data_IF_376677234919
#
_entry.id   IF_376677234919
#
_cell.length_a   1.000
_cell.length_b   1.000
_cell.length_c   1.000
_cell.angle_alpha   90.00
_cell.angle_beta   90.00
_cell.angle_gamma   90.00
#
_symmetry.space_group_name_H-M   'P 1'
#
loop_
_entity.id
_entity.type
_entity.pdbx_description
1 polymer ?
#
# COMPACT_ATOMS: atom_id res chain seq x y z
N UNK A 1 5.09 -39.64 -18.89
CA UNK A 1 5.43 -40.65 -17.56
C UNK A 1 3.73 -40.32 -16.90
N UNK A 2 2.85 -40.70 -16.35
CA UNK A 2 1.41 -40.99 -15.91
C UNK A 2 1.39 -41.01 -14.62
N UNK A 3 0.91 -39.96 -14.05
CA UNK A 3 0.21 -40.01 -12.44
C UNK A 3 -1.35 -39.82 -12.61
N UNK A 4 -2.13 -40.40 -11.75
CA UNK A 4 -3.53 -40.17 -11.80
C UNK A 4 -3.48 -40.44 -9.85
N UNK A 5 -4.38 -39.32 -9.49
CA UNK A 5 -4.85 -39.41 -8.06
C UNK A 5 -6.32 -39.39 -7.55
N UNK A 6 -7.45 -40.45 -7.23
CA UNK A 6 -8.49 -40.95 -6.82
C UNK A 6 -9.37 -39.87 -5.95
N UNK A 7 -10.86 -39.62 -6.16
CA UNK A 7 -12.01 -38.83 -5.73
C UNK A 7 -11.87 -39.69 -3.71
N UNK A 8 -12.09 -39.44 -2.79
CA UNK A 8 -12.39 -39.69 -1.86
C UNK A 8 -13.53 -38.41 -1.11
N UNK A 9 -14.81 -39.16 -0.69
CA UNK A 9 -15.73 -37.67 -0.47
C UNK A 9 -15.52 -38.11 0.91
N UNK A 10 -15.93 -36.69 1.62
CA UNK A 10 -16.36 -36.41 3.32
C UNK A 10 -16.70 -35.25 2.97
N UNK A 11 -17.33 -35.04 3.57
CA UNK A 11 -18.39 -33.83 3.65
C UNK A 11 -17.62 -32.99 4.28
N UNK A 12 -16.62 -31.69 4.00
CA UNK A 12 -15.70 -31.25 4.45
C UNK A 12 -16.57 -29.84 4.75
N UNK A 13 -16.45 -29.16 5.74
CA UNK A 13 -16.94 -27.98 6.30
C UNK A 13 -16.39 -26.79 5.12
N UNK A 14 -17.01 -26.31 4.39
CA UNK A 14 -16.69 -25.33 3.77
C UNK A 14 -16.11 -23.76 4.36
N UNK A 15 -14.83 -24.40 5.21
CA UNK A 15 -14.20 -22.95 5.17
C UNK A 15 -13.85 -22.55 4.00
N UNK A 16 -14.55 -21.60 3.08
CA UNK A 16 -14.30 -21.13 2.28
C UNK A 16 -13.29 -20.51 2.57
N UNK A 17 -11.77 -20.65 1.76
CA UNK A 17 -10.90 -20.46 1.49
C UNK A 17 -11.14 -19.25 0.83
N UNK A 18 -11.19 -17.76 1.06
CA UNK A 18 -11.71 -16.77 0.26
C UNK A 18 -10.21 -16.70 -0.77
N UNK A 19 -10.05 -17.61 -1.70
CA UNK A 19 -9.25 -17.39 -2.96
C UNK A 19 -9.75 -16.52 -3.53
N UNK A 20 -8.71 -15.18 -3.47
CA UNK A 20 -8.44 -14.21 -4.38
C UNK A 20 -8.75 -14.74 -5.52
N UNK A 21 -9.80 -14.23 -6.46
CA UNK A 21 -9.84 -14.40 -7.70
C UNK A 21 -9.28 -13.62 -8.74
N UNK A 22 -7.50 -13.95 -9.08
CA UNK A 22 -7.13 -13.10 -9.74
C UNK A 22 -8.27 -12.98 -11.29
N UNK A 23 -8.98 -12.05 -11.59
CA UNK A 23 -9.39 -11.22 -12.98
C UNK A 23 -8.73 -11.48 -13.92
N UNK A 24 -8.76 -11.47 -15.22
CA UNK A 24 -7.76 -11.25 -16.03
C UNK A 24 -7.98 -9.88 -16.86
N UNK A 25 -8.76 -8.91 -15.99
CA UNK A 25 -9.43 -7.61 -16.58
C UNK A 25 -7.89 -7.02 -14.90
N UNK A 26 -6.97 -6.00 -15.82
CA UNK A 26 -6.18 -5.38 -14.89
C UNK A 26 -6.86 -4.63 -13.58
N UNK A 27 -6.88 -4.35 -12.37
CA UNK A 27 -7.27 -4.10 -11.50
C UNK A 27 -7.31 -2.38 -11.54
N UNK A 28 -8.93 -1.82 -11.99
CA UNK A 28 -8.22 -0.28 -11.73
C UNK A 28 -9.15 0.17 -9.87
N UNK A 29 -7.44 -0.03 -10.11
CA UNK A 29 -7.02 1.01 -8.68
C UNK A 29 -7.42 2.21 -8.26
N UNK A 30 -8.02 2.81 -7.87
CA UNK A 30 -7.90 4.50 -7.62
C UNK A 30 -6.57 4.23 -6.52
N UNK A 31 -5.94 5.60 -6.73
CA UNK A 31 -4.83 6.12 -5.62
C UNK A 31 -5.44 6.19 -4.52
N UNK A 32 -4.59 6.16 -3.51
CA UNK A 32 -4.99 6.45 -1.99
C UNK A 32 -5.22 7.40 -1.56
N UNK A 33 -6.17 7.70 -1.11
CA UNK A 33 -6.66 9.37 -0.40
C UNK A 33 -5.67 10.02 0.78
N UNK A 34 -4.91 11.07 0.44
CA UNK A 34 -4.39 11.48 1.24
C UNK A 34 -4.93 12.16 2.77
N UNK A 35 -4.64 11.47 4.36
CA UNK A 35 -5.45 12.20 4.97
C UNK A 35 -4.76 13.36 5.93
N UNK A 36 -3.36 13.38 6.40
CA UNK A 36 -2.52 13.78 7.00
C UNK A 36 -1.16 13.29 7.13
N UNK A 37 0.00 14.15 6.89
CA UNK A 37 -0.64 15.95 6.99
C UNK A 37 -0.91 15.78 5.68
N UNK A 38 -2.17 17.19 5.83
CA UNK A 38 -2.66 17.60 4.27
C UNK A 38 -1.89 18.59 3.94
N UNK A 39 -2.56 18.92 2.59
CA UNK A 39 -1.43 19.63 2.04
C UNK A 39 -1.38 21.11 2.58
N UNK A 40 -0.27 21.79 2.76
CA UNK A 40 0.09 23.13 3.26
C UNK A 40 -0.05 22.90 4.63
N UNK A 41 0.05 21.99 5.18
CA UNK A 41 0.17 21.67 6.92
C UNK A 41 1.49 21.93 7.06
N UNK A 42 1.58 23.01 8.73
CA UNK A 42 2.71 22.69 8.67
C UNK A 42 2.48 21.94 10.42
N UNK A 43 3.31 20.99 10.25
CA UNK A 43 3.61 19.84 10.98
C UNK A 43 4.17 20.11 12.17
N UNK A 44 3.98 20.28 13.79
CA UNK A 44 4.79 20.44 14.95
C UNK A 44 5.06 19.23 15.75
N UNK A 45 5.18 17.73 15.05
CA UNK A 45 5.49 16.42 15.44
C UNK A 45 6.95 16.40 14.75
N UNK A 46 7.72 15.75 15.03
CA UNK A 46 9.00 15.42 14.78
C UNK A 46 9.13 13.87 14.95
N UNK A 47 9.24 12.91 14.36
CA UNK A 47 8.85 12.23 13.22
C UNK A 47 7.01 12.54 12.70
N UNK A 48 6.55 13.26 11.67
CA UNK A 48 5.00 13.08 11.16
C UNK A 48 4.68 11.85 11.32
N UNK A 49 3.66 11.55 11.66
CA UNK A 49 2.57 10.38 11.20
C UNK A 49 1.79 10.70 9.77
N UNK A 50 2.21 9.92 8.73
CA UNK A 50 1.52 10.22 7.39
C UNK A 50 0.19 8.85 7.97
N UNK A 51 -0.65 9.23 7.11
CA UNK A 51 -2.15 8.65 7.40
C UNK A 51 -3.06 9.03 5.58
N UNK A 52 -3.48 7.83 5.58
CA UNK A 52 -4.30 7.80 4.05
C UNK A 52 -5.28 6.60 4.14
N UNK A 53 -6.26 6.98 3.69
CA UNK A 53 -7.81 5.97 3.26
C UNK A 53 -7.01 4.61 2.60
N UNK A 54 -7.63 3.77 2.91
CA UNK A 54 -7.31 2.11 2.69
C UNK A 54 -8.06 2.30 0.99
N UNK A 55 -7.49 1.94 -0.11
CA UNK A 55 -8.12 1.36 -1.17
C UNK A 55 -8.60 0.04 -1.45
N UNK A 56 -9.97 0.24 -1.58
CA UNK A 56 -11.18 -0.95 -2.33
C UNK A 56 -10.58 -1.28 -3.48
N UNK A 57 -10.66 -2.86 -3.18
CA UNK A 57 -9.92 -3.40 -4.81
C UNK A 57 -10.72 -4.63 -4.85
N UNK A 58 -10.78 -5.51 -5.91
CA UNK A 58 -11.09 -6.80 -6.07
C UNK A 58 -9.88 -7.76 -5.97
N UNK A 59 -8.10 -6.77 -5.92
CA UNK A 59 -6.76 -7.74 -5.57
C UNK A 59 -6.87 -8.19 -4.01
N UNK A 60 -6.36 -9.41 -3.54
CA UNK A 60 -6.23 -9.17 -1.97
C UNK A 60 -4.73 -9.49 -1.75
N UNK A 61 -3.89 -8.95 -2.64
CA UNK A 61 -2.46 -8.73 -2.87
C UNK A 61 -1.60 -7.61 -2.89
N UNK A 62 -2.34 -6.24 -2.64
CA UNK A 62 -2.10 -5.01 -2.95
C UNK A 62 -1.14 -4.39 -1.48
N UNK A 63 -0.14 -3.84 -2.37
CA UNK A 63 0.39 -2.95 -1.38
C UNK A 63 0.88 -1.46 -1.48
N UNK A 64 0.86 -0.63 -0.84
CA UNK A 64 1.63 0.55 -0.49
C UNK A 64 2.97 0.83 -1.20
N UNK A 65 3.20 1.57 -1.99
CA UNK A 65 4.40 2.47 -1.97
C UNK A 65 4.21 4.09 -1.46
N UNK A 66 4.66 4.17 -0.22
CA UNK A 66 5.13 5.54 0.61
C UNK A 66 6.22 6.10 0.25
N UNK A 67 6.19 7.17 -0.17
CA UNK A 67 7.18 8.16 -1.12
C UNK A 67 7.31 9.24 -0.24
N UNK A 68 8.57 9.98 0.20
CA UNK A 68 8.64 11.29 1.03
C UNK A 68 9.51 11.93 0.05
N UNK A 69 9.52 13.44 -0.41
CA UNK A 69 10.66 13.99 -0.78
C UNK A 69 11.19 15.56 -1.11
N UNK A 70 12.23 16.15 -1.32
CA UNK A 70 12.48 17.66 -0.70
C UNK A 70 11.97 18.77 -2.14
N UNK A 71 11.43 18.32 -3.18
CA UNK A 71 10.59 18.41 -4.33
C UNK A 71 9.43 17.68 -4.59
N UNK A 72 8.63 18.76 -5.26
CA UNK A 72 7.28 18.15 -5.64
C UNK A 72 7.31 17.38 -6.59
N UNK A 73 8.54 16.93 -7.85
CA UNK A 73 8.23 16.49 -8.79
C UNK A 73 8.67 14.98 -8.64
N UNK A 74 9.26 14.68 -7.41
CA UNK A 74 9.91 13.01 -7.39
C UNK A 74 10.87 12.65 -8.06
N UNK A 75 11.30 14.01 -8.63
CA UNK A 75 12.79 13.48 -8.77
C UNK A 75 13.95 12.63 -8.31
N UNK A 76 14.27 11.78 -9.26
CA UNK A 76 15.35 10.35 -8.24
C UNK A 76 16.12 10.88 -7.28
N UNK A 77 16.83 12.34 -7.08
CA UNK A 77 17.62 13.02 -6.37
C UNK A 77 16.68 13.69 -5.06
N UNK A 78 15.27 13.81 -5.39
CA UNK A 78 14.65 14.74 -4.16
C UNK A 78 14.07 13.83 -2.93
N UNK A 79 14.03 12.45 -3.53
CA UNK A 79 13.45 11.35 -2.76
C UNK A 79 14.33 11.26 -1.98
N UNK A 80 13.77 11.45 -0.37
CA UNK A 80 14.57 11.27 0.92
C UNK A 80 13.87 9.97 1.90
N UNK A 81 12.72 9.46 1.53
CA UNK A 81 11.95 8.32 1.80
C UNK A 81 11.06 7.76 0.77
N UNK A 82 11.75 6.42 0.60
CA UNK A 82 10.97 4.90 -0.46
C UNK A 82 10.70 3.81 0.17
N UNK A 83 9.82 3.54 0.36
CA UNK A 83 9.39 2.44 1.58
C UNK A 83 8.18 1.92 0.97
N UNK A 84 8.04 0.26 0.71
CA UNK A 84 6.53 -0.15 1.58
C UNK A 84 5.71 -0.44 2.50
N UNK A 85 4.77 0.13 2.41
CA UNK A 85 3.68 -0.59 3.32
C UNK A 85 2.54 -1.23 3.34
N UNK A 86 2.39 -2.35 3.57
CA UNK A 86 1.93 -3.62 3.65
C UNK A 86 0.20 -3.42 4.40
N UNK A 87 -0.90 -4.07 3.52
CA UNK A 87 -1.89 -4.13 4.05
C UNK A 87 -2.14 -4.62 5.55
N UNK A 88 -2.89 -4.43 6.23
CA UNK A 88 -4.44 -3.22 6.27
C UNK A 88 -3.85 -2.00 6.38
N UNK A 89 -2.52 -2.07 6.70
CA UNK A 89 -2.13 -0.27 7.36
C UNK A 89 -2.45 0.94 6.69
N UNK A 90 -2.72 1.79 7.31
CA UNK A 90 -3.34 2.52 7.10
C UNK A 90 -2.33 4.23 7.52
N UNK A 91 -0.83 4.08 8.19
CA UNK A 91 -0.79 4.84 8.84
C UNK A 91 1.02 4.83 8.58
N UNK A 92 1.91 5.52 8.53
CA UNK A 92 3.50 5.52 8.95
C UNK A 92 4.03 6.56 9.22
N UNK A 93 4.61 6.06 10.34
CA UNK A 93 5.61 6.54 10.72
C UNK A 93 7.27 6.51 10.53
N UNK A 94 7.80 7.46 10.20
CA UNK A 94 9.25 7.23 9.54
C UNK A 94 10.05 7.35 11.29
N UNK A 95 11.00 6.73 11.18
CA UNK A 95 11.96 6.01 12.07
C UNK A 95 12.54 7.39 12.33
N UNK A 96 13.60 8.22 11.37
CA UNK A 96 14.44 9.20 11.37
C UNK A 96 13.53 10.68 11.52
N UNK A 97 14.06 11.81 12.36
CA UNK A 97 13.41 13.00 12.01
C UNK A 97 13.92 14.05 10.42
N UNK A 98 13.07 14.84 10.91
CA UNK A 98 13.22 15.71 9.29
C UNK A 98 13.67 16.92 9.84
N UNK A 99 14.71 17.62 9.47
CA UNK A 99 14.40 18.89 9.42
C UNK A 99 13.68 19.99 9.12
N UNK A 100 13.94 21.52 9.96
CA UNK A 100 12.77 22.18 9.79
C UNK A 100 12.61 22.79 8.05
N UNK A 101 12.04 22.45 7.01
CA UNK A 101 11.86 22.56 5.79
C UNK A 101 10.77 22.11 5.30
N UNK A 102 10.39 22.25 4.52
CA UNK A 102 9.11 22.07 3.27
C UNK A 102 9.65 20.61 2.31
N UNK A 103 9.01 19.78 2.81
CA UNK A 103 8.49 18.17 2.24
C UNK A 103 6.92 17.83 1.17
N UNK A 104 7.04 16.99 0.50
CA UNK A 104 6.48 16.34 -0.45
C UNK A 104 5.98 14.99 0.03
N UNK A 105 4.73 14.47 -0.17
CA UNK A 105 4.36 12.98 -0.03
C UNK A 105 3.53 12.55 -0.94
N UNK A 106 3.97 11.35 -1.30
CA UNK A 106 2.62 10.59 -1.94
C UNK A 106 2.49 9.57 -1.52
N UNK A 107 1.56 8.34 -2.05
CA UNK A 107 1.20 7.14 -1.78
C UNK A 107 1.07 6.68 -3.46
N UNK A 108 1.20 5.89 -3.67
CA UNK A 108 0.95 4.89 -4.89
C UNK A 108 0.76 2.97 -4.42
N UNK A 109 -0.25 2.71 -5.27
CA UNK A 109 -0.80 1.29 -4.61
C UNK A 109 -0.04 0.62 -5.87
N UNK A 110 -0.23 -0.69 -5.93
CA UNK A 110 0.13 -1.82 -6.88
C UNK A 110 -0.25 -3.03 -6.19
N UNK A 111 -0.42 -3.97 -7.25
CA UNK A 111 -0.67 -5.12 -6.70
C UNK A 111 0.52 -5.82 -6.16
N UNK A 112 0.99 -6.23 -5.98
CA UNK A 112 1.86 -7.67 -5.68
C UNK A 112 1.74 -8.72 -6.40
N UNK A 113 3.18 -8.63 -7.19
CA UNK A 113 3.48 -9.98 -8.44
C UNK A 113 3.57 -11.54 -7.75
#
# INVERSE_FOLDING_TARGET
>A
MKWKFFLASVAILLIAMNTCTETEEEPNLDPPVLISPSNGETVSINPPTFVWRSVEGDSCDLVYRFEAATDSSFAMGSIIISTIVLLPETTYTPADTFSADTYYWHMSVRQNA
#
